data_IF_540432043006
#
_entry.id   IF_540432043006
#
_cell.length_a   1.000
_cell.length_b   1.000
_cell.length_c   1.000
_cell.angle_alpha   90.00
_cell.angle_beta   90.00
_cell.angle_gamma   90.00
#
_symmetry.space_group_name_H-M   'P 1'
#
loop_
_entity.id
_entity.type
_entity.pdbx_description
1 polymer ?
#
# COMPACT_ATOMS: atom_id res chain seq x y z
N UNK A 1 22.52 -0.59 6.81
CA UNK A 1 22.00 -0.94 5.51
C UNK A 1 21.70 -2.34 5.56
N UNK A 2 20.12 -2.08 5.76
CA UNK A 2 19.25 -3.48 5.46
C UNK A 2 19.40 -4.08 4.41
N UNK A 3 19.45 -3.18 3.07
CA UNK A 3 19.09 -3.45 1.69
C UNK A 3 21.00 -3.91 1.14
N UNK A 4 21.38 -4.66 0.52
CA UNK A 4 22.52 -4.67 -0.58
C UNK A 4 21.98 -3.91 -1.78
N UNK A 5 22.41 -3.17 -2.59
CA UNK A 5 22.24 -2.26 -4.08
C UNK A 5 21.90 -3.42 -4.70
N UNK A 6 21.03 -4.82 -5.33
CA UNK A 6 20.92 -5.03 -6.01
C UNK A 6 19.64 -5.71 -5.55
N UNK A 7 18.40 -5.83 -6.33
CA UNK A 7 17.46 -6.24 -6.71
C UNK A 7 16.35 -7.12 -5.49
N UNK A 8 15.39 -7.14 -5.64
CA UNK A 8 14.32 -7.22 -4.60
C UNK A 8 14.42 -8.53 -4.35
N UNK A 9 14.74 -8.89 -3.00
CA UNK A 9 14.09 -10.69 -2.96
C UNK A 9 13.21 -11.05 -3.50
N UNK A 10 13.07 -12.14 -4.22
CA UNK A 10 11.93 -12.78 -4.54
C UNK A 10 11.15 -13.29 -3.20
N UNK A 11 9.61 -13.07 -3.41
CA UNK A 11 8.82 -13.70 -2.49
C UNK A 11 7.91 -14.76 -2.87
N UNK A 12 7.20 -15.39 -1.98
CA UNK A 12 6.23 -16.29 -2.27
C UNK A 12 5.01 -15.96 -2.18
N UNK A 13 3.97 -16.38 -3.19
CA UNK A 13 2.44 -15.94 -2.55
C UNK A 13 2.11 -16.97 -1.98
N UNK A 14 0.64 -16.71 -1.21
CA UNK A 14 -0.03 -17.79 -0.59
C UNK A 14 -0.45 -18.52 -1.55
N UNK A 15 -1.30 -19.96 -0.95
CA UNK A 15 -1.68 -20.82 -1.67
C UNK A 15 -2.98 -20.78 -2.33
N UNK A 16 -3.38 -19.59 -1.50
CA UNK A 16 -5.19 -19.18 -1.30
C UNK A 16 -5.10 -17.69 -0.94
N UNK A 17 -5.54 -17.08 -1.56
CA UNK A 17 -6.30 -15.53 -1.38
C UNK A 17 -7.63 -15.85 -0.45
N UNK A 18 -7.82 -15.00 0.88
CA UNK A 18 -9.43 -14.83 1.29
C UNK A 18 -9.96 -14.51 0.16
N UNK A 19 -11.29 -15.12 0.14
CA UNK A 19 -12.27 -14.50 -1.12
C UNK A 19 -13.81 -13.99 -0.08
N UNK A 20 -13.64 -14.12 1.01
CA UNK A 20 -15.20 -13.65 2.17
C UNK A 20 -15.90 -15.14 1.70
N UNK A 21 -16.78 -15.73 2.70
CA UNK A 21 -18.06 -16.73 2.44
C UNK A 21 -18.81 -16.08 1.23
N UNK A 22 -20.05 -17.48 1.24
CA UNK A 22 -20.74 -17.13 0.54
C UNK A 22 -22.32 -16.00 1.23
N UNK A 23 -22.26 -15.73 2.41
CA UNK A 23 -23.12 -15.11 3.18
C UNK A 23 -21.85 -14.09 4.07
N UNK A 24 -21.46 -13.00 4.20
CA UNK A 24 -21.38 -12.20 4.50
C UNK A 24 -21.29 -12.30 6.44
N UNK A 25 -22.42 -13.48 7.34
CA UNK A 25 -23.03 -13.32 8.21
C UNK A 25 -22.05 -15.04 8.42
N UNK A 26 -21.40 -15.59 7.68
CA UNK A 26 -20.94 -16.64 8.27
C UNK A 26 -19.31 -16.46 7.85
N UNK A 27 -19.09 -15.37 7.52
CA UNK A 27 -17.53 -15.26 6.99
C UNK A 27 -16.81 -15.23 8.49
N UNK A 28 -15.65 -15.81 8.34
CA UNK A 28 -14.66 -16.23 9.52
C UNK A 28 -13.34 -15.36 9.54
N UNK A 29 -13.47 -15.21 7.80
CA UNK A 29 -11.98 -14.54 7.55
C UNK A 29 -11.54 -12.89 8.03
N UNK A 30 -10.56 -12.58 8.38
CA UNK A 30 -10.24 -11.41 8.82
C UNK A 30 -10.67 -10.49 7.96
N UNK A 31 -10.69 -9.16 8.49
CA UNK A 31 -11.53 -7.52 7.41
C UNK A 31 -10.52 -7.44 6.27
N UNK A 32 -9.17 -7.56 6.63
CA UNK A 32 -7.76 -7.64 6.07
C UNK A 32 -6.64 -8.72 6.10
N UNK A 33 -6.80 -9.90 4.70
CA UNK A 33 -5.93 -10.84 4.78
C UNK A 33 -4.19 -9.93 5.04
N UNK A 34 -3.36 -10.21 5.32
CA UNK A 34 -1.81 -9.40 5.44
C UNK A 34 -1.11 -10.76 5.10
N UNK A 35 -0.37 -10.69 3.83
CA UNK A 35 0.45 -11.82 3.25
C UNK A 35 2.14 -11.31 3.34
N UNK A 36 2.91 -11.68 3.83
CA UNK A 36 4.01 -11.29 3.85
C UNK A 36 5.07 -12.17 2.72
N UNK A 37 4.97 -11.03 1.43
CA UNK A 37 5.67 -11.95 -0.01
C UNK A 37 7.20 -12.03 0.14
N UNK A 38 7.45 -11.30 0.90
CA UNK A 38 9.50 -11.28 1.54
C UNK A 38 9.70 -10.69 2.92
N UNK A 39 10.62 -10.32 3.24
CA UNK A 39 10.94 -9.45 4.70
C UNK A 39 10.67 -7.94 4.38
N UNK A 40 10.23 -7.38 3.29
CA UNK A 40 10.12 -6.05 3.24
C UNK A 40 9.01 -5.86 2.32
N UNK A 41 8.07 -6.28 1.63
CA UNK A 41 6.88 -6.15 1.13
C UNK A 41 6.12 -7.18 1.76
N UNK A 42 4.77 -6.69 1.77
CA UNK A 42 3.54 -7.16 2.18
C UNK A 42 2.63 -6.70 0.87
N UNK A 43 1.85 -7.92 0.93
CA UNK A 43 0.44 -7.61 0.31
C UNK A 43 -0.53 -8.33 1.08
N UNK A 44 -1.95 -6.97 0.96
CA UNK A 44 -2.99 -6.74 1.82
C UNK A 44 -3.78 -7.17 0.88
N UNK A 45 -5.17 -7.93 1.55
CA UNK A 45 -6.68 -7.80 0.57
C UNK A 45 -7.46 -7.75 1.26
N UNK A 46 -8.42 -6.82 0.86
CA UNK A 46 -9.54 -6.81 1.25
C UNK A 46 -10.40 -7.84 1.33
N UNK A 47 -11.45 -8.22 2.50
CA UNK A 47 -12.38 -9.23 2.69
C UNK A 47 -13.21 -9.01 1.58
N UNK A 48 -13.30 -9.86 0.51
CA UNK A 48 -15.14 -9.93 -0.40
C UNK A 48 -16.24 -9.90 0.78
N UNK A 49 -16.23 -10.54 1.77
CA UNK A 49 -17.58 -10.38 2.19
C UNK A 49 -17.72 -8.74 3.07
N UNK A 50 -16.71 -7.91 2.56
CA UNK A 50 -16.89 -6.90 3.25
C UNK A 50 -17.60 -5.99 2.14
N UNK A 51 -16.56 -5.57 0.67
CA UNK A 51 -16.78 -5.49 -0.53
C UNK A 51 -16.57 -6.81 -1.43
N UNK A 52 -17.47 -6.44 -2.51
CA UNK A 52 -17.09 -7.08 -3.92
C UNK A 52 -15.95 -7.21 -4.36
N UNK A 53 -15.44 -5.86 -4.49
CA UNK A 53 -14.24 -5.91 -5.49
C UNK A 53 -12.89 -6.70 -4.65
N UNK A 54 -13.26 -6.82 -3.28
CA UNK A 54 -11.62 -7.57 -2.71
C UNK A 54 -10.55 -7.16 -3.10
N UNK A 55 -10.12 -5.61 -2.98
CA UNK A 55 -9.12 -5.15 -3.34
C UNK A 55 -7.72 -5.03 -2.85
N UNK A 56 -6.94 -5.13 -3.78
CA UNK A 56 -5.33 -5.88 -3.13
C UNK A 56 -4.44 -4.24 -2.67
N UNK A 57 -3.63 -4.44 -1.89
CA UNK A 57 -2.94 -3.29 -1.48
C UNK A 57 -1.53 -3.54 -1.33
N UNK A 58 -0.66 -2.93 -1.16
CA UNK A 58 1.02 -3.07 -0.80
C UNK A 58 1.62 -2.31 -0.37
N UNK A 59 2.76 -2.49 1.00
CA UNK A 59 3.25 -2.25 1.22
C UNK A 59 4.69 -2.67 1.62
N UNK A 60 5.51 -1.41 1.10
CA UNK A 60 6.74 -1.77 1.00
C UNK A 60 7.79 -0.92 1.80
N UNK A 61 8.61 -1.30 2.75
CA UNK A 61 9.68 -0.80 3.85
C UNK A 61 11.28 -0.58 2.90
N UNK A 62 11.54 0.22 3.24
CA UNK A 62 12.95 0.34 3.13
C UNK A 62 13.47 1.13 4.88
N UNK A 63 15.07 1.64 4.54
CA UNK A 63 15.51 1.92 6.19
C UNK A 63 14.60 3.43 6.42
N UNK A 64 13.98 3.26 7.31
CA UNK A 64 12.88 4.50 8.30
C UNK A 64 11.86 4.92 7.18
N UNK A 65 11.82 4.44 6.09
CA UNK A 65 10.35 4.75 5.57
C UNK A 65 9.68 3.55 5.03
N UNK A 66 8.42 3.59 4.89
CA UNK A 66 7.29 2.61 4.61
C UNK A 66 6.66 3.27 2.94
N UNK A 67 6.22 2.71 2.24
CA UNK A 67 5.43 3.05 1.11
C UNK A 67 4.41 2.14 1.30
N UNK A 68 2.81 2.71 1.31
CA UNK A 68 1.31 2.09 0.83
C UNK A 68 1.25 2.68 -0.26
N UNK A 69 0.88 1.34 -1.17
CA UNK A 69 0.00 1.64 -2.44
C UNK A 69 -1.32 1.30 -2.32
N UNK A 70 -2.06 2.30 -2.56
CA UNK A 70 -4.04 1.85 -2.64
C UNK A 70 -4.52 1.75 -0.82
N UNK A 71 -5.56 1.99 -0.65
CA UNK A 71 -6.58 1.92 0.43
C UNK A 71 -7.46 1.78 0.57
N UNK A 72 -7.85 0.50 -0.67
CA UNK A 72 -9.33 -0.58 -0.95
C UNK A 72 -10.44 0.10 -0.92
N UNK A 73 -11.03 -0.48 -1.10
CA UNK A 73 -12.24 -0.52 -1.53
C UNK A 73 -13.25 -0.09 -0.25
N UNK A 74 -13.06 -0.27 1.20
CA UNK A 74 -14.19 0.25 1.89
C UNK A 74 -13.71 1.32 3.06
N UNK A 75 -14.05 2.97 2.83
CA UNK A 75 -14.04 3.96 3.89
C UNK A 75 -14.19 3.47 5.15
N UNK A 76 -15.51 2.74 6.14
CA UNK A 76 -15.32 2.68 7.02
C UNK A 76 -14.18 2.10 8.17
N UNK A 77 -13.79 2.43 8.94
CA UNK A 77 -12.13 1.95 9.35
C UNK A 77 -13.09 0.58 10.80
N UNK A 78 -14.51 0.43 11.06
CA UNK A 78 -15.22 -0.11 11.61
C UNK A 78 -15.52 -1.34 11.10
N UNK A 79 -15.51 -1.87 9.61
CA UNK A 79 -15.15 -2.51 9.31
C UNK A 79 -14.31 -3.04 8.38
N UNK A 80 -13.49 -2.19 7.80
CA UNK A 80 -12.27 -2.28 7.32
C UNK A 80 -10.82 -1.51 7.80
N UNK A 81 -10.60 -1.69 9.10
CA UNK A 81 -9.30 -1.00 9.86
C UNK A 81 -7.96 -0.90 9.55
N UNK A 82 -8.05 -0.32 8.15
CA UNK A 82 -6.65 -0.52 7.37
C UNK A 82 -5.36 -0.10 7.65
N UNK A 83 -5.76 1.15 8.71
CA UNK A 83 -4.77 1.67 9.11
C UNK A 83 -4.03 1.21 10.48
N UNK A 84 -5.14 0.78 11.30
CA UNK A 84 -4.31 -0.14 12.04
C UNK A 84 -3.92 -1.49 12.08
N UNK A 85 -4.11 -2.28 11.09
CA UNK A 85 -3.43 -3.29 10.20
C UNK A 85 -2.01 -2.56 9.79
N UNK A 86 -2.14 -1.69 9.14
CA UNK A 86 -0.66 -0.78 8.69
C UNK A 86 0.25 -0.25 10.06
N UNK A 87 -0.62 0.26 11.19
CA UNK A 87 0.30 0.51 12.02
C UNK A 87 1.07 -0.68 12.82
N UNK A 88 0.52 -2.07 13.14
CA UNK A 88 0.83 -3.17 13.52
C UNK A 88 1.63 -3.79 12.82
N UNK A 89 1.75 -3.51 11.22
CA UNK A 89 2.48 -4.17 10.67
C UNK A 89 3.57 -3.16 10.77
N UNK A 90 3.82 -1.90 10.50
CA UNK A 90 4.96 -1.14 10.63
C UNK A 90 5.78 -1.40 11.96
N UNK A 91 4.97 -1.38 13.41
CA UNK A 91 5.45 -1.85 14.42
C UNK A 91 6.49 -3.45 14.52
N UNK A 92 5.62 -4.39 14.13
CA UNK A 92 6.01 -5.37 14.23
C UNK A 92 6.94 -5.77 13.20
N UNK A 93 7.31 -5.22 11.52
CA UNK A 93 8.79 -4.69 11.07
C UNK A 93 9.65 -3.82 11.55
N UNK A 94 9.09 -2.70 12.77
CA UNK A 94 10.21 -2.05 13.32
C UNK A 94 11.02 -3.08 14.24
N UNK A 95 10.42 -3.78 14.69
CA UNK A 95 11.08 -4.86 16.12
C UNK A 95 11.79 -5.77 15.46
N UNK A 96 11.34 -6.28 13.99
CA UNK A 96 12.00 -7.33 13.61
C UNK A 96 13.46 -6.78 12.83
N UNK A 97 13.25 -5.74 12.26
CA UNK A 97 14.58 -5.38 11.71
C UNK A 97 15.38 -4.31 12.60
N UNK A 98 14.99 -4.43 14.13
CA UNK A 98 16.06 -2.91 14.43
C UNK A 98 15.73 -1.90 14.20
N UNK A 99 14.17 -1.05 13.38
CA UNK A 99 13.75 -0.12 13.25
C UNK A 99 12.86 0.70 14.17
N UNK A 100 13.00 1.97 13.74
CA UNK A 100 12.39 2.94 14.41
C UNK A 100 11.82 4.37 13.90
N UNK A 101 10.52 4.63 14.21
CA UNK A 101 10.05 6.15 13.61
C UNK A 101 9.53 5.97 11.82
N UNK A 102 9.51 4.71 11.39
CA UNK A 102 9.38 4.61 10.33
C UNK A 102 8.38 5.82 9.44
N UNK A 103 8.74 6.47 8.59
CA UNK A 103 7.91 7.63 7.95
C UNK A 103 6.59 6.56 6.84
N UNK A 104 5.78 6.85 6.81
CA UNK A 104 4.86 6.49 5.84
C UNK A 104 4.73 7.20 5.01
N UNK A 105 4.65 6.81 3.48
CA UNK A 105 4.08 7.42 2.37
C UNK A 105 3.10 6.97 1.72
N UNK A 106 2.11 7.43 1.49
CA UNK A 106 0.67 6.88 0.97
C UNK A 106 0.20 7.28 -0.27
N UNK A 107 -0.25 6.15 -1.65
CA UNK A 107 0.17 7.02 -2.49
C UNK A 107 -1.44 5.72 -3.06
N UNK A 108 -1.71 5.90 -4.29
CA UNK A 108 -2.88 5.59 -5.11
C UNK A 108 -1.81 4.65 -6.72
N UNK A 109 -2.21 4.02 -7.08
CA UNK A 109 -2.06 3.27 -8.52
C UNK A 109 -2.56 4.31 -9.41
N UNK A 110 -3.86 4.31 -9.04
CA UNK A 110 -4.85 5.91 -9.59
C UNK A 110 -6.51 5.88 -8.70
N UNK A 111 -6.63 6.91 -9.90
CA UNK A 111 -8.15 7.41 -8.83
C UNK A 111 -9.23 6.92 -8.79
N UNK A 112 -9.60 5.76 -9.07
CA UNK A 112 -10.96 5.37 -8.99
C UNK A 112 -11.03 4.67 -7.55
N UNK A 113 -12.47 4.99 -7.03
CA UNK A 113 -12.84 4.70 -5.24
C UNK A 113 -12.61 3.53 -4.77
N UNK A 114 -12.07 2.43 -5.34
CA UNK A 114 -12.08 1.19 -5.15
C UNK A 114 -10.20 1.29 -4.79
N UNK A 115 -9.49 2.22 -5.05
CA UNK A 115 -8.23 2.07 -4.68
C UNK A 115 -8.06 3.05 -3.49
N UNK A 116 -8.74 3.94 -3.21
CA UNK A 116 -8.72 5.18 -2.01
C UNK A 116 -9.75 5.20 -1.02
N UNK A 117 -10.66 4.87 -0.82
CA UNK A 117 -11.83 4.57 -0.25
C UNK A 117 -11.58 4.83 1.19
N UNK A 118 -10.28 3.86 1.91
CA UNK A 118 -9.77 3.75 2.74
C UNK A 118 -8.78 5.38 3.23
N UNK A 119 -8.68 6.51 2.24
CA UNK A 119 -7.54 7.46 2.31
C UNK A 119 -7.55 7.89 3.76
N UNK A 120 -8.97 8.61 4.07
CA UNK A 120 -9.21 9.13 5.14
C UNK A 120 -9.05 8.61 6.45
N UNK A 121 -8.54 7.41 6.52
CA UNK A 121 -8.05 6.83 7.70
C UNK A 121 -6.69 7.39 8.27
N UNK A 122 -5.80 7.90 7.46
CA UNK A 122 -4.24 8.04 7.03
C UNK A 122 -3.76 9.60 6.83
N UNK A 123 -5.03 10.27 6.63
CA UNK A 123 -5.18 12.40 7.26
C UNK A 123 -4.58 12.53 8.28
N UNK A 124 -5.11 12.20 9.20
CA UNK A 124 -4.44 12.49 10.70
C UNK A 124 -3.47 11.58 11.45
N UNK A 125 -2.72 10.88 10.59
CA UNK A 125 -1.81 9.93 11.14
C UNK A 125 0.13 10.69 11.13
N UNK A 126 0.31 10.57 11.93
CA UNK A 126 1.72 11.16 12.16
C UNK A 126 2.52 10.61 11.51
N UNK A 127 3.65 11.36 11.54
CA UNK A 127 5.02 10.91 10.79
C UNK A 127 4.45 9.84 9.01
N UNK A 128 3.36 10.75 8.35
CA UNK A 128 2.85 10.53 7.66
C UNK A 128 3.01 11.61 5.99
N UNK A 129 3.28 11.08 5.15
CA UNK A 129 3.31 12.30 4.09
C UNK A 129 1.79 11.28 2.70
N UNK A 130 1.10 12.09 2.90
CA UNK A 130 -0.19 11.82 1.67
C UNK A 130 0.27 12.52 0.19
N UNK A 131 0.50 11.50 -0.97
CA UNK A 131 0.91 11.87 -2.08
C UNK A 131 -0.44 12.75 -2.87
N UNK A 132 -1.80 12.57 -2.64
CA UNK A 132 -2.55 13.20 -3.02
C UNK A 132 -3.60 12.81 -3.66
N UNK A 133 -4.63 13.04 -4.22
CA UNK A 133 -5.59 12.62 -5.37
C UNK A 133 -5.91 13.35 -5.99
N UNK A 134 -5.10 14.34 -6.79
CA UNK A 134 -5.11 14.91 -8.20
C UNK A 134 -4.13 14.44 -8.76
N UNK A 135 -4.23 14.82 -10.29
CA UNK A 135 -3.16 14.06 -11.16
C UNK A 135 -2.38 15.16 -10.84
N UNK A 136 -2.18 16.73 -10.28
CA UNK A 136 -1.56 17.51 -10.23
C UNK A 136 -0.69 17.75 -9.18
N UNK A 137 -1.53 17.21 -7.66
CA UNK A 137 -0.63 16.65 -6.84
C UNK A 137 0.40 15.52 -7.09
N UNK A 138 -0.09 14.44 -7.66
CA UNK A 138 0.58 13.49 -8.12
C UNK A 138 1.83 13.54 -8.85
N UNK A 139 1.83 14.70 -9.73
CA UNK A 139 2.50 14.75 -10.97
C UNK A 139 3.99 15.69 -9.69
N UNK A 140 3.51 16.78 -8.64
CA UNK A 140 4.08 17.50 -7.88
C UNK A 140 4.84 16.72 -7.13
N UNK A 141 4.37 15.58 -6.50
CA UNK A 141 5.29 15.10 -5.61
C UNK A 141 6.13 13.98 -5.96
N UNK A 142 5.87 13.42 -7.06
CA UNK A 142 6.88 12.31 -7.43
C UNK A 142 7.37 13.17 -9.07
N UNK A 143 7.55 14.05 -9.06
CA UNK A 143 8.71 15.49 -9.78
C UNK A 143 8.57 14.98 -11.43
N UNK A 144 6.95 14.70 -11.90
CA UNK A 144 7.01 14.53 -13.24
C UNK A 144 7.12 16.13 -14.54
N UNK A 145 7.91 16.06 -15.14
CA UNK A 145 7.77 17.26 -15.99
C UNK A 145 7.43 16.63 -17.46
N UNK A 146 7.63 15.52 -17.66
CA UNK A 146 7.03 14.77 -18.97
C UNK A 146 5.80 13.72 -19.11
N UNK A 147 4.84 13.76 -18.06
CA UNK A 147 3.74 12.94 -17.86
C UNK A 147 3.32 12.71 -19.84
N UNK A 148 3.06 10.99 -19.90
CA UNK A 148 3.43 9.85 -19.07
C UNK A 148 5.14 9.09 -19.56
N UNK A 149 5.65 9.76 -20.58
CA UNK A 149 6.94 9.00 -20.98
C UNK A 149 8.28 8.88 -20.53
N UNK A 150 8.10 9.57 -19.02
CA UNK A 150 9.24 9.82 -17.88
C UNK A 150 9.10 8.60 -17.42
N UNK A 151 10.57 8.56 -16.30
CA UNK A 151 10.91 7.12 -15.91
C UNK A 151 11.54 7.80 -14.61
N UNK A 152 10.60 7.84 -13.42
CA UNK A 152 11.78 8.61 -12.71
C UNK A 152 11.95 7.40 -11.26
N UNK A 153 13.26 7.35 -10.85
CA UNK A 153 13.49 6.89 -9.87
C UNK A 153 13.29 7.06 -8.60
N UNK A 154 12.86 6.45 -7.45
CA UNK A 154 12.17 6.49 -6.20
C UNK A 154 12.84 5.81 -5.48
N UNK A 155 14.09 6.26 -4.38
CA UNK A 155 14.96 5.24 -3.08
C UNK A 155 13.88 5.49 -1.96
N UNK A 156 13.57 4.23 -2.00
CA UNK A 156 12.73 4.20 -1.15
C UNK A 156 13.78 3.71 0.57
N UNK A 157 14.66 4.38 0.87
CA UNK A 157 15.38 3.63 1.81
C UNK A 157 16.32 3.25 1.73
N UNK A 158 17.01 3.20 0.38
CA UNK A 158 17.70 2.00 0.03
C UNK A 158 17.11 0.98 -0.86
N UNK A 159 15.92 0.85 -1.30
CA UNK A 159 14.91 0.05 -2.44
C UNK A 159 14.68 0.91 -3.65
N UNK A 160 15.11 1.21 -4.83
CA UNK A 160 14.99 1.57 -6.04
C UNK A 160 13.86 1.23 -6.49
N UNK A 161 12.84 1.78 -6.84
CA UNK A 161 11.83 2.14 -7.38
C UNK A 161 11.97 2.55 -8.74
N UNK A 162 11.24 2.19 -9.55
CA UNK A 162 10.82 2.94 -10.68
C UNK A 162 8.95 3.57 -11.29
N UNK A 163 8.91 4.84 -10.77
CA UNK A 163 7.71 5.21 -11.09
C UNK A 163 7.94 5.65 -12.73
N UNK A 164 6.58 5.44 -12.98
CA UNK A 164 5.87 5.26 -14.72
C UNK A 164 4.64 5.47 -14.80
N UNK A 165 4.23 6.72 -15.52
CA UNK A 165 2.64 6.94 -15.81
C UNK A 165 2.64 5.56 -16.84
N UNK A 166 0.95 5.22 -16.85
CA UNK A 166 0.13 3.95 -17.39
C UNK A 166 -0.83 4.59 -17.73
N UNK A 167 -1.24 5.65 -19.08
CA UNK A 167 -2.84 6.32 -18.98
C UNK A 167 -3.26 5.42 -19.66
N UNK A 168 -4.34 5.53 -19.75
CA UNK A 168 -5.54 4.62 -20.40
C UNK A 168 -6.90 4.28 -19.81
N UNK A 169 -6.34 3.40 -18.38
CA UNK A 169 -7.90 2.98 -17.85
C UNK A 169 -8.42 4.33 -17.08
N UNK A 170 -7.35 4.96 -16.74
CA UNK A 170 -8.22 6.71 -15.63
C UNK A 170 -7.24 7.45 -16.64
N UNK A 171 -7.51 8.90 -16.43
CA UNK A 171 -7.22 10.35 -17.01
C UNK A 171 -6.74 10.77 -16.03
N UNK A 172 -5.88 10.35 -15.35
CA UNK A 172 -4.78 10.71 -14.04
C UNK A 172 -3.86 9.66 -13.29
#
# INVERSE_FOLDING_TARGET
LLFPSSAAAPGEFPDQWIHGSKSAMDNTDPPVQVHRYNDHTYILRENKAINYEGAFMYVFFGNGVALLIDQGSTSSPALFPLREVVDELIANWEAEFDQSSTHLIVANSHLHGDHYAAWNQFVDRENTTMVGLTHEEVMHYWGFSNYPDERLEFDLGGRNFVITGTPGHQSS
#
